data_IF_062072643991
#
_entry.id   IF_062072643991
#
_cell.length_a   1.000
_cell.length_b   1.000
_cell.length_c   1.000
_cell.angle_alpha   90.00
_cell.angle_beta   90.00
_cell.angle_gamma   90.00
#
_symmetry.space_group_name_H-M   'P 1'
#
loop_
_entity.id
_entity.type
_entity.pdbx_description
1 polymer ?
#
# COMPACT_ATOMS: atom_id res chain seq x y z
N UNK A 1 5.62 -24.03 0.69
CA UNK A 1 5.88 -23.68 1.95
C UNK A 1 7.19 -24.42 3.13
N UNK A 2 7.22 -25.31 2.73
CA UNK A 2 7.90 -26.32 3.92
C UNK A 2 9.17 -26.32 3.25
N UNK A 3 9.63 -26.43 2.10
CA UNK A 3 11.10 -26.59 1.67
C UNK A 3 11.80 -25.38 2.15
N UNK A 4 11.35 -24.13 2.30
CA UNK A 4 11.61 -23.21 2.82
C UNK A 4 11.81 -22.99 3.97
N UNK A 5 11.07 -23.37 4.49
CA UNK A 5 11.09 -23.18 6.28
C UNK A 5 11.94 -24.19 6.70
N UNK A 6 12.07 -25.67 6.00
CA UNK A 6 12.91 -26.59 6.43
C UNK A 6 14.99 -26.31 6.63
N UNK A 7 15.07 -24.77 5.27
CA UNK A 7 16.23 -24.47 5.13
C UNK A 7 16.49 -23.07 5.87
N UNK A 8 15.10 -22.63 6.53
CA UNK A 8 15.68 -21.68 7.39
C UNK A 8 14.40 -19.98 7.19
N UNK A 9 13.70 -20.32 6.40
CA UNK A 9 13.04 -18.97 6.24
C UNK A 9 11.96 -19.17 6.90
N UNK A 10 12.02 -18.15 7.68
CA UNK A 10 11.39 -17.58 8.62
C UNK A 10 9.60 -17.09 8.92
N UNK A 11 9.38 -16.72 7.12
CA UNK A 11 8.36 -15.70 6.52
C UNK A 11 7.96 -15.86 5.16
N UNK A 12 7.16 -17.01 4.68
CA UNK A 12 7.02 -17.29 3.45
C UNK A 12 5.98 -16.19 2.94
N UNK A 13 5.37 -15.64 2.34
CA UNK A 13 4.68 -14.85 1.60
C UNK A 13 3.90 -15.04 0.01
N UNK A 14 2.70 -15.40 0.26
CA UNK A 14 1.79 -15.14 -1.06
C UNK A 14 1.34 -13.85 -1.55
N UNK A 15 1.40 -13.64 -3.00
CA UNK A 15 0.89 -12.37 -3.60
C UNK A 15 -0.48 -13.27 -4.22
N UNK A 16 -1.75 -12.85 -4.03
CA UNK A 16 -2.73 -13.37 -4.64
C UNK A 16 -3.66 -12.18 -5.10
N UNK A 17 -4.13 -12.27 -6.02
CA UNK A 17 -4.74 -11.02 -6.77
C UNK A 17 -6.45 -11.69 -7.09
N UNK A 18 -6.84 -10.84 -6.99
CA UNK A 18 -8.16 -10.53 -7.03
C UNK A 18 -9.33 -9.65 -8.08
N UNK A 19 -10.12 -9.78 -8.79
CA UNK A 19 -10.77 -9.33 -10.10
C UNK A 19 -10.02 -9.04 -11.44
N UNK A 20 -9.36 -10.21 -11.39
CA UNK A 20 -8.81 -11.08 -12.78
C UNK A 20 -9.62 -10.60 -14.12
N UNK A 21 -9.41 -10.51 -14.88
CA UNK A 21 -10.12 -11.07 -16.12
C UNK A 21 -10.70 -12.33 -16.15
N UNK A 22 -12.09 -12.47 -16.05
CA UNK A 22 -13.02 -13.97 -16.06
C UNK A 22 -12.81 -14.64 -14.55
N UNK A 23 -12.32 -14.14 -13.53
CA UNK A 23 -12.28 -14.13 -12.44
C UNK A 23 -13.28 -14.31 -11.77
N UNK A 24 -14.14 -15.31 -10.94
CA UNK A 24 -15.21 -15.27 -10.58
C UNK A 24 -15.21 -15.75 -9.34
N UNK A 25 -16.14 -15.13 -8.12
CA UNK A 25 -15.98 -15.82 -6.86
C UNK A 25 -15.26 -16.82 -6.56
N UNK A 26 -15.87 -17.90 -7.22
CA UNK A 26 -15.54 -19.16 -7.23
C UNK A 26 -14.16 -19.76 -7.64
N UNK A 27 -13.16 -19.34 -7.91
CA UNK A 27 -11.98 -18.85 -8.24
C UNK A 27 -11.11 -18.47 -7.28
N UNK A 28 -11.78 -17.29 -6.70
CA UNK A 28 -11.00 -17.12 -5.51
C UNK A 28 -11.33 -18.22 -3.97
N UNK A 29 -12.51 -18.63 -3.89
CA UNK A 29 -12.66 -19.57 -2.77
C UNK A 29 -11.60 -20.86 -3.33
N UNK A 30 -11.32 -21.12 -4.77
CA UNK A 30 -10.45 -22.05 -4.71
C UNK A 30 -9.13 -21.95 -4.47
N UNK A 31 -8.53 -20.58 -4.83
CA UNK A 31 -6.89 -19.99 -4.44
C UNK A 31 -6.86 -20.01 -3.02
N UNK A 32 -7.53 -19.76 -1.88
CA UNK A 32 -7.68 -19.23 -0.88
C UNK A 32 -7.48 -20.78 -0.38
N UNK A 33 -8.51 -22.00 -0.64
CA UNK A 33 -8.22 -23.49 -0.66
C UNK A 33 -7.21 -23.60 -0.32
N UNK A 34 -6.65 -23.15 -1.69
CA UNK A 34 -5.28 -24.11 -2.04
C UNK A 34 -4.12 -23.10 -1.40
N UNK A 35 -4.06 -22.00 -1.21
CA UNK A 35 -3.49 -20.96 -0.47
C UNK A 35 -3.51 -21.57 1.18
N UNK A 36 -4.40 -21.83 1.63
CA UNK A 36 -4.61 -22.29 3.06
C UNK A 36 -3.51 -23.88 2.86
N UNK A 37 -4.03 -24.78 2.45
CA UNK A 37 -3.40 -25.92 2.10
C UNK A 37 -1.64 -25.78 2.41
N UNK A 38 -1.61 -24.53 1.60
CA UNK A 38 0.11 -24.19 2.00
C UNK A 38 0.50 -23.49 3.42
N UNK A 39 -0.69 -22.48 3.78
CA UNK A 39 -0.39 -22.10 5.09
C UNK A 39 0.87 -21.03 5.02
N UNK A 40 0.92 -20.16 4.14
CA UNK A 40 1.91 -18.88 4.11
C UNK A 40 1.89 -18.22 5.43
N UNK A 41 3.07 -17.50 6.01
CA UNK A 41 3.13 -16.84 6.85
C UNK A 41 2.47 -15.37 6.80
N UNK A 42 2.53 -14.89 5.47
CA UNK A 42 1.77 -13.81 5.08
C UNK A 42 1.25 -13.53 4.00
N UNK A 43 0.22 -13.02 3.51
CA UNK A 43 -0.38 -12.50 2.46
C UNK A 43 -0.74 -11.05 2.07
N UNK A 44 -0.26 -11.02 0.46
CA UNK A 44 -0.98 -10.07 -0.02
C UNK A 44 -2.14 -10.10 -0.79
N UNK A 45 -2.87 -10.05 -0.46
CA UNK A 45 -4.15 -10.25 -1.68
C UNK A 45 -4.83 -9.13 -1.93
N UNK A 46 -4.53 -8.47 -3.22
CA UNK A 46 -4.72 -6.95 -3.40
C UNK A 46 -5.44 -7.50 -5.11
N UNK A 47 -6.15 -5.56 -5.00
CA UNK A 47 -6.87 -5.72 -6.37
C UNK A 47 -6.06 -5.62 -7.76
N UNK A 48 -6.61 -6.32 -8.84
CA UNK A 48 -6.03 -6.13 -9.94
C UNK A 48 -6.59 -4.53 -10.69
N UNK A 49 -4.73 -3.97 -11.02
CA UNK A 49 -5.28 -2.80 -11.60
C UNK A 49 -4.89 -2.47 -12.78
N UNK A 50 -6.37 -2.55 -14.23
CA UNK A 50 -6.44 -2.52 -15.45
C UNK A 50 -6.22 -1.28 -15.43
N UNK A 51 -4.51 -0.85 -16.08
CA UNK A 51 -4.51 0.45 -16.40
C UNK A 51 -3.22 0.04 -17.96
N UNK A 52 -4.06 -0.24 -19.29
CA UNK A 52 -3.33 -0.77 -20.36
C UNK A 52 -2.75 0.70 -21.21
N UNK A 53 -3.31 1.71 -20.68
CA UNK A 53 -3.22 3.17 -21.08
C UNK A 53 -1.11 3.54 -20.80
N UNK A 54 -1.46 2.87 -19.45
CA UNK A 54 0.08 2.91 -18.81
C UNK A 54 1.28 1.47 -19.43
N UNK A 55 0.66 0.21 -18.84
CA UNK A 55 1.06 -0.51 -19.07
C UNK A 55 0.38 -1.66 -20.25
N UNK A 56 1.04 -1.33 -20.96
CA UNK A 56 0.02 -1.57 -22.03
C UNK A 56 0.60 -3.29 -22.67
N UNK A 57 1.68 -3.86 -22.16
CA UNK A 57 2.22 -5.36 -22.42
C UNK A 57 1.38 -6.06 -21.63
N UNK A 58 0.60 -7.09 -21.65
CA UNK A 58 0.07 -7.93 -21.08
C UNK A 58 -1.88 -7.70 -20.82
N UNK A 59 -1.98 -6.17 -20.74
CA UNK A 59 -3.22 -5.83 -20.11
C UNK A 59 -3.73 -5.67 -21.79
N UNK A 60 -3.70 -5.24 -22.58
CA UNK A 60 -3.84 -4.52 -23.91
C UNK A 60 -4.97 -5.75 -24.49
N UNK A 61 -4.50 -7.38 -24.17
CA UNK A 61 -5.36 -8.57 -24.78
C UNK A 61 -6.69 -8.49 -24.04
N UNK A 62 -6.76 -7.60 -22.85
CA UNK A 62 -8.44 -8.24 -22.06
C UNK A 62 -9.49 -6.79 -22.59
N UNK A 63 -10.28 -6.97 -22.60
CA UNK A 63 -11.43 -5.78 -22.48
C UNK A 63 -11.89 -5.46 -21.05
N UNK A 64 -12.44 -4.37 -21.08
CA UNK A 64 -13.31 -3.93 -19.95
C UNK A 64 -14.60 -4.74 -19.43
N UNK A 65 -15.03 -5.37 -20.21
CA UNK A 65 -16.17 -6.26 -20.48
C UNK A 65 -15.13 -7.75 -19.54
N UNK A 66 -14.13 -8.06 -20.05
CA UNK A 66 -13.84 -9.27 -19.61
C UNK A 66 -13.51 -8.85 -18.03
N UNK A 67 -13.55 -8.01 -17.65
CA UNK A 67 -13.57 -7.57 -15.84
C UNK A 67 -14.20 -7.72 -14.98
N UNK A 68 -14.41 -8.03 -13.52
CA UNK A 68 -15.30 -8.78 -12.97
C UNK A 68 -16.20 -6.98 -12.93
N UNK A 69 -17.28 -6.89 -12.56
CA UNK A 69 -17.78 -5.56 -12.02
C UNK A 69 -17.43 -5.37 -10.82
N UNK A 70 -17.79 -3.83 -10.35
CA UNK A 70 -17.68 -3.26 -9.22
C UNK A 70 -18.24 -4.29 -7.80
N UNK A 71 -19.41 -4.58 -8.22
CA UNK A 71 -19.61 -5.25 -7.08
C UNK A 71 -18.85 -6.54 -7.12
N UNK A 72 -19.19 -7.50 -8.49
CA UNK A 72 -18.31 -8.97 -8.26
C UNK A 72 -16.81 -8.81 -7.46
N UNK A 73 -16.05 -8.05 -8.05
CA UNK A 73 -14.96 -7.42 -7.33
C UNK A 73 -15.10 -7.34 -6.09
N UNK A 74 -15.89 -6.39 -5.50
CA UNK A 74 -16.20 -6.09 -3.91
C UNK A 74 -16.58 -7.33 -3.41
N UNK A 75 -17.31 -8.38 -4.20
CA UNK A 75 -17.81 -9.74 -3.42
C UNK A 75 -16.23 -10.70 -3.61
N UNK A 76 -15.64 -10.67 -4.23
CA UNK A 76 -14.35 -11.19 -4.31
C UNK A 76 -13.48 -10.74 -3.56
N UNK A 77 -13.58 -9.62 -2.75
CA UNK A 77 -12.82 -9.49 -2.04
C UNK A 77 -13.26 -9.60 -0.55
N UNK A 78 -14.27 -9.42 -0.44
CA UNK A 78 -15.29 -9.98 1.18
C UNK A 78 -15.06 -11.52 1.15
N UNK A 79 -15.24 -12.76 0.11
CA UNK A 79 -16.05 -13.67 0.54
C UNK A 79 -13.67 -13.87 0.63
N UNK A 80 -12.75 -13.72 -0.18
CA UNK A 80 -11.56 -13.80 0.32
C UNK A 80 -10.88 -13.60 1.35
N UNK A 81 -11.55 -12.28 2.20
CA UNK A 81 -11.12 -11.61 3.28
C UNK A 81 -11.75 -13.21 4.54
N UNK A 82 -12.90 -12.54 4.63
CA UNK A 82 -13.71 -13.80 5.47
C UNK A 82 -12.90 -14.93 5.43
N UNK A 83 -12.52 -15.96 3.87
CA UNK A 83 -12.15 -17.06 4.01
C UNK A 83 -10.53 -17.09 4.92
N UNK A 84 -10.06 -15.98 4.33
CA UNK A 84 -8.60 -16.25 5.33
C UNK A 84 -8.66 -15.58 6.78
N UNK A 85 -9.67 -14.88 7.18
CA UNK A 85 -9.98 -14.76 8.63
C UNK A 85 -10.27 -16.20 9.26
N UNK A 86 -11.38 -16.97 8.50
CA UNK A 86 -11.28 -18.15 9.39
C UNK A 86 -10.54 -19.46 9.34
N UNK A 87 -9.07 -19.36 8.67
CA UNK A 87 -8.01 -19.89 8.39
C UNK A 87 -7.15 -19.46 9.15
N UNK A 88 -7.70 -18.02 9.93
CA UNK A 88 -6.17 -17.49 11.42
C UNK A 88 -5.56 -16.54 11.01
N UNK A 89 -5.60 -16.03 9.54
CA UNK A 89 -5.03 -14.83 8.88
C UNK A 89 -5.98 -13.47 9.69
N UNK A 90 -4.81 -12.98 10.11
CA UNK A 90 -5.80 -11.00 10.36
C UNK A 90 -5.20 -10.34 9.68
N UNK A 91 -6.14 -9.07 9.24
CA UNK A 91 -6.05 -8.11 8.33
C UNK A 91 -5.21 -7.13 8.65
N UNK A 92 -3.95 -6.96 8.43
CA UNK A 92 -2.57 -5.90 8.77
C UNK A 92 -3.61 -4.70 8.30
N UNK A 93 -3.63 -4.40 7.28
CA UNK A 93 -3.74 -3.21 6.64
C UNK A 93 -4.17 -3.46 5.34
N UNK A 94 -4.80 -2.58 4.57
CA UNK A 94 -5.23 -2.50 3.11
C UNK A 94 -5.66 -3.82 2.64
N UNK A 95 -4.27 -4.77 2.02
CA UNK A 95 -4.23 -5.70 1.00
C UNK A 95 -3.78 -6.45 2.01
N UNK A 96 -3.06 -6.43 2.78
CA UNK A 96 -2.13 -7.60 3.74
C UNK A 96 -3.00 -8.41 4.77
N UNK A 97 -2.55 -9.72 4.84
CA UNK A 97 -3.01 -10.37 6.08
C UNK A 97 -1.43 -11.15 6.40
N UNK A 98 -1.62 -11.73 7.69
CA UNK A 98 -0.42 -12.11 8.25
C UNK A 98 -0.64 -13.21 9.51
N UNK A 99 -0.57 -14.23 9.67
CA UNK A 99 -0.69 -15.58 11.19
C UNK A 99 -0.23 -14.45 12.00
N UNK A 100 -0.73 -14.79 13.36
CA UNK A 100 0.05 -13.97 14.56
C UNK A 100 1.37 -14.47 14.76
N UNK A 101 1.46 -15.78 14.08
CA UNK A 101 3.19 -16.11 14.29
C UNK A 101 4.04 -14.79 13.77
N UNK A 102 3.16 -14.19 12.86
CA UNK A 102 4.28 -13.39 12.11
C UNK A 102 4.62 -12.15 12.35
N UNK A 103 5.97 -11.58 11.95
CA UNK A 103 6.88 -10.67 12.50
C UNK A 103 5.86 -9.51 12.44
N UNK A 104 5.15 -9.55 10.84
CA UNK A 104 4.08 -8.28 11.22
C UNK A 104 3.03 -8.47 11.54
N UNK A 105 2.43 -9.12 11.66
CA UNK A 105 1.08 -9.15 13.29
C UNK A 105 1.97 -8.37 14.53
N UNK A 106 2.53 -9.37 14.68
CA UNK A 106 3.63 -8.65 16.01
C UNK A 106 3.89 -6.89 15.86
N UNK A 107 4.26 -6.70 14.64
CA UNK A 107 4.71 -4.90 14.58
C UNK A 107 3.32 -4.37 14.61
N UNK A 108 1.93 -4.80 14.13
CA UNK A 108 0.91 -4.07 14.03
C UNK A 108 0.93 -4.13 15.61
N UNK A 109 0.41 -5.35 16.45
CA UNK A 109 0.21 -4.94 17.47
C UNK A 109 0.92 -4.11 18.54
N UNK A 110 2.10 -3.69 18.59
CA UNK A 110 3.23 -3.15 19.02
C UNK A 110 3.39 -2.00 18.52
N UNK A 111 2.67 -1.67 17.66
CA UNK A 111 2.65 -0.48 17.12
C UNK A 111 3.67 0.22 16.57
N UNK A 112 4.68 -0.79 15.70
CA UNK A 112 6.32 -0.82 15.48
C UNK A 112 6.20 -0.90 13.96
N UNK A 113 4.85 -1.18 13.01
CA UNK A 113 5.08 -1.45 12.14
C UNK A 113 4.88 -0.06 11.12
N UNK A 114 6.15 -0.13 10.11
CA UNK A 114 6.45 0.59 9.14
C UNK A 114 5.93 0.41 7.91
N UNK A 115 6.03 1.27 7.06
CA UNK A 115 5.59 0.94 5.33
C UNK A 115 6.64 1.70 4.35
N UNK A 116 7.10 0.58 3.65
CA UNK A 116 8.53 1.47 3.01
C UNK A 116 8.34 1.56 1.07
N UNK A 117 8.82 1.27 0.12
CA UNK A 117 8.07 1.18 -1.14
C UNK A 117 7.85 -0.25 -1.89
N UNK A 118 7.90 -1.24 -0.53
CA UNK A 118 8.00 -2.60 -0.75
C UNK A 118 7.03 -2.90 0.00
N UNK A 119 6.09 -2.21 0.74
CA UNK A 119 5.15 -2.59 1.55
C UNK A 119 5.05 -2.54 2.60
N UNK A 120 4.51 -3.24 3.77
CA UNK A 120 4.37 -3.18 5.33
C UNK A 120 5.72 -4.25 5.39
N UNK A 121 6.36 -3.61 6.76
CA UNK A 121 7.46 -4.41 7.09
C UNK A 121 7.14 -4.03 9.33
N UNK A 122 8.09 -4.97 9.20
CA UNK A 122 8.23 -5.48 10.57
C UNK A 122 9.48 -4.89 11.02
N UNK A 123 10.30 -4.56 10.42
CA UNK A 123 11.67 -3.55 10.58
C UNK A 123 11.60 -2.39 9.76
N UNK A 124 12.27 -1.21 10.42
CA UNK A 124 12.58 0.63 10.55
C UNK A 124 13.18 0.59 10.19
N UNK A 125 13.61 0.77 8.95
CA UNK A 125 14.95 1.40 9.10
C UNK A 125 14.70 3.13 8.53
N UNK A 126 16.02 3.98 8.27
CA UNK A 126 15.85 5.40 8.33
C UNK A 126 16.13 5.57 6.61
N UNK A 127 16.71 4.50 6.04
CA UNK A 127 17.75 4.71 4.67
C UNK A 127 17.44 2.88 3.72
N UNK A 128 16.85 3.13 2.93
CA UNK A 128 16.85 1.85 1.97
C UNK A 128 17.72 2.52 1.24
N UNK A 129 18.28 1.56 0.28
CA UNK A 129 19.39 1.79 -1.16
C UNK A 129 18.31 0.79 -1.67
N UNK A 130 18.26 1.14 -2.97
CA UNK A 130 17.65 0.54 -4.09
C UNK A 130 19.29 0.34 -4.90
N UNK A 131 19.04 -0.95 -5.24
CA UNK A 131 20.33 -1.36 -6.09
C UNK A 131 19.60 -1.84 -7.33
N UNK A 132 20.31 -1.66 -8.42
CA UNK A 132 19.43 -2.16 -10.06
C UNK A 132 18.79 -1.03 -10.59
N UNK A 133 18.15 -1.73 -11.64
CA UNK A 133 17.24 -1.05 -12.82
C UNK A 133 16.43 -0.69 -12.47
N UNK A 134 15.35 0.64 -12.39
CA UNK A 134 14.35 1.32 -11.39
C UNK A 134 14.08 0.92 -10.29
N UNK A 135 15.00 0.88 -9.39
CA UNK A 135 14.71 0.98 -8.16
C UNK A 135 14.93 1.88 -7.81
N UNK A 136 13.98 2.04 -6.16
CA UNK A 136 13.86 3.07 -6.10
C UNK A 136 14.53 3.13 -4.39
N UNK A 137 15.53 4.62 -3.77
CA UNK A 137 16.01 4.37 -3.09
C UNK A 137 14.91 5.27 -2.05
N UNK A 138 14.77 4.70 -0.43
CA UNK A 138 13.77 5.76 0.45
C UNK A 138 14.69 6.05 1.19
N UNK A 139 14.78 7.81 1.86
CA UNK A 139 15.30 7.93 2.86
C UNK A 139 14.39 8.77 3.69
N UNK A 140 14.36 8.85 5.08
CA UNK A 140 13.24 10.31 5.96
C UNK A 140 13.34 10.95 4.98
N UNK A 141 14.01 11.58 4.18
CA UNK A 141 14.52 13.46 4.17
C UNK A 141 14.29 12.90 1.96
N UNK A 142 14.35 12.06 1.28
CA UNK A 142 13.86 12.12 -0.03
C UNK A 142 14.05 10.52 -0.32
N UNK A 143 13.48 10.67 -1.56
CA UNK A 143 13.36 9.67 -2.77
C UNK A 143 14.67 9.84 -3.81
N UNK A 144 15.23 8.60 -4.20
CA UNK A 144 15.81 8.59 -5.43
C UNK A 144 15.68 7.12 -6.26
N UNK A 145 15.43 7.46 -7.57
CA UNK A 145 14.89 6.51 -8.62
C UNK A 145 16.12 6.48 -9.59
N UNK A 146 16.28 5.46 -9.68
CA UNK A 146 17.51 4.55 -10.66
C UNK A 146 16.78 4.83 -12.44
N UNK A 147 17.59 4.63 -13.70
CA UNK A 147 16.77 4.69 -14.95
C UNK A 147 16.17 3.38 -14.69
N UNK A 148 15.37 3.61 -16.02
CA UNK A 148 14.34 2.26 -15.98
C UNK A 148 14.39 1.43 -17.18
N UNK A 149 15.25 1.33 -18.00
CA UNK A 149 16.08 0.96 -19.09
C UNK A 149 17.38 0.28 -18.24
N UNK A 150 17.20 -1.27 -18.94
CA UNK A 150 18.45 -1.82 -18.73
C UNK A 150 19.65 -1.57 -19.72
N UNK A 151 19.59 -0.90 -21.07
CA UNK A 151 20.83 -0.66 -21.37
C UNK A 151 21.58 1.16 -20.90
N UNK A 152 20.28 1.52 -20.81
CA UNK A 152 20.63 2.81 -19.89
C UNK A 152 21.77 2.66 -18.65
N UNK A 153 21.01 1.74 -17.77
CA UNK A 153 21.52 1.66 -16.75
C UNK A 153 22.65 1.01 -16.47
N UNK A 154 23.03 -0.11 -17.97
CA UNK A 154 24.75 -0.33 -17.84
C UNK A 154 25.34 0.33 -18.34
N UNK A 155 24.84 1.45 -19.63
CA UNK A 155 25.85 1.88 -20.34
C UNK A 155 26.33 3.65 -18.66
N UNK A 156 25.84 4.01 -17.98
CA UNK A 156 25.82 4.92 -16.81
C UNK A 156 26.76 4.05 -15.83
N UNK A 157 26.52 2.70 -15.48
CA UNK A 157 27.71 1.90 -14.62
C UNK A 157 29.18 1.66 -15.53
N UNK A 158 28.92 1.51 -16.98
CA UNK A 158 30.84 1.67 -17.50
C UNK A 158 31.52 2.60 -17.59
N UNK A 159 30.70 3.97 -17.40
CA UNK A 159 31.20 5.11 -17.46
C UNK A 159 31.03 6.09 -16.27
N UNK A 160 31.04 4.70 -15.06
CA UNK A 160 31.57 5.56 -13.32
C UNK A 160 30.18 6.32 -12.99
N UNK A 161 29.13 6.16 -13.84
CA UNK A 161 28.18 7.14 -13.28
C UNK A 161 27.05 6.40 -12.35
N UNK A 162 26.78 6.74 -11.29
CA UNK A 162 25.17 6.71 -10.28
C UNK A 162 24.43 6.85 -11.11
N UNK A 163 23.60 5.62 -11.26
CA UNK A 163 22.64 5.32 -12.45
C UNK A 163 21.27 6.25 -11.88
N UNK A 164 20.92 7.47 -11.48
CA UNK A 164 19.90 8.09 -10.55
C UNK A 164 19.51 8.97 -11.59
N UNK A 165 18.02 8.65 -12.17
CA UNK A 165 17.21 8.97 -13.19
C UNK A 165 16.93 10.40 -12.51
N UNK A 166 15.76 10.25 -11.53
CA UNK A 166 15.22 10.91 -10.44
C UNK A 166 15.03 11.42 -9.38
N UNK A 167 14.42 12.44 -8.21
CA UNK A 167 14.72 11.82 -6.76
C UNK A 167 13.78 13.23 -6.30
N UNK A 168 13.21 13.25 -5.26
CA UNK A 168 12.45 14.29 -4.65
C UNK A 168 13.29 14.10 -3.13
N UNK A 169 13.65 15.79 -2.87
CA UNK A 169 14.30 15.80 -1.35
C UNK A 169 12.78 16.70 -0.79
N UNK A 170 12.66 16.04 0.38
CA UNK A 170 11.43 16.41 0.92
C UNK A 170 11.82 17.94 1.54
N UNK A 171 10.37 19.02 1.72
CA UNK A 171 10.50 20.29 2.63
C UNK A 171 10.13 19.45 3.95
N UNK A 172 10.29 20.56 4.68
CA UNK A 172 9.48 20.95 5.96
C UNK A 172 7.99 20.53 5.64
N UNK A 173 7.15 20.66 5.12
CA UNK A 173 6.21 20.42 5.11
C UNK A 173 5.77 18.93 4.24
N UNK A 174 6.27 18.37 2.94
CA UNK A 174 6.73 17.17 3.26
C UNK A 174 7.02 16.07 4.11
N UNK A 175 7.68 16.55 5.27
CA UNK A 175 8.25 15.58 6.24
C UNK A 175 6.86 15.71 7.03
N UNK A 176 6.45 17.12 7.40
CA UNK A 176 4.86 16.29 8.46
C UNK A 176 3.88 15.42 8.26
N UNK A 177 3.73 15.68 6.37
CA UNK A 177 2.72 15.25 6.01
C UNK A 177 3.01 13.51 5.42
N UNK A 178 4.10 13.42 5.00
CA UNK A 178 4.57 11.94 5.20
C UNK A 178 4.10 11.48 6.31
N UNK A 179 4.64 12.23 7.54
CA UNK A 179 4.66 11.44 8.93
C UNK A 179 2.85 11.35 9.02
N UNK A 180 2.21 12.07 9.06
CA UNK A 180 0.58 11.87 8.92
C UNK A 180 0.24 10.89 8.63
N UNK A 181 0.69 10.32 6.74
CA UNK A 181 0.36 9.75 5.65
C UNK A 181 0.42 8.45 6.53
N UNK A 182 1.81 7.89 6.53
CA UNK A 182 2.61 7.12 7.41
C UNK A 182 2.05 6.85 8.96
N UNK A 183 1.77 7.65 9.70
CA UNK A 183 0.42 7.00 10.84
C UNK A 183 -0.64 6.48 10.76
N UNK A 184 -1.38 7.08 9.45
CA UNK A 184 -2.25 6.72 9.34
C UNK A 184 -2.35 5.60 8.59
N UNK A 185 -1.44 5.08 8.13
CA UNK A 185 -1.46 3.82 7.03
C UNK A 185 -0.91 2.52 7.72
N UNK A 186 0.00 2.94 8.35
CA UNK A 186 0.54 1.79 9.88
C UNK A 186 -0.49 1.71 11.17
N UNK A 187 -0.82 2.65 11.66
CA UNK A 187 -1.55 2.20 13.25
C UNK A 187 -3.15 3.12 12.98
N UNK A 188 -3.68 3.66 11.73
CA UNK A 188 -4.82 4.18 11.92
C UNK A 188 -5.47 5.25 12.34
N UNK A 189 -4.46 5.86 13.05
CA UNK A 189 -4.76 6.62 14.10
C UNK A 189 -3.65 8.53 13.38
N UNK A 190 -3.43 9.72 13.88
CA UNK A 190 -3.12 10.37 13.58
C UNK A 190 -2.94 12.11 14.14
N UNK A 191 -1.79 12.49 14.86
CA UNK A 191 -2.17 13.19 15.37
C UNK A 191 -1.42 14.90 15.55
N UNK A 192 -1.73 16.00 15.98
CA UNK A 192 -1.04 17.17 15.89
C UNK A 192 -1.01 17.95 17.15
N UNK A 193 -0.67 17.15 17.82
CA UNK A 193 -0.58 17.42 19.52
C UNK A 193 0.64 18.69 19.62
N UNK A 194 1.88 18.40 19.23
CA UNK A 194 3.17 18.83 18.89
C UNK A 194 3.35 20.22 17.81
N UNK A 195 3.78 21.03 17.86
CA UNK A 195 3.90 22.11 16.71
C UNK A 195 4.53 21.93 15.68
N UNK A 196 5.54 21.00 15.84
CA UNK A 196 6.12 20.20 14.70
C UNK A 196 5.31 19.52 14.20
N UNK A 197 4.21 19.20 14.42
CA UNK A 197 3.02 18.47 13.26
C UNK A 197 2.40 19.48 12.97
N UNK A 198 2.57 20.42 13.21
CA UNK A 198 1.17 21.66 12.24
C UNK A 198 1.81 21.78 10.71
N UNK A 199 1.11 22.08 9.84
CA UNK A 199 1.70 22.52 8.80
C UNK A 199 0.23 23.52 8.53
N UNK A 200 0.73 24.59 7.59
CA UNK A 200 -0.04 25.92 7.17
C UNK A 200 -1.85 25.41 6.84
N UNK A 201 -1.46 24.59 6.08
CA UNK A 201 -2.81 23.62 4.88
C UNK A 201 -4.10 22.98 5.94
N UNK A 202 -3.42 22.56 7.23
CA UNK A 202 -3.88 21.04 7.93
C UNK A 202 -5.14 21.67 8.53
N UNK A 203 -5.72 23.00 8.48
CA UNK A 203 -7.33 23.20 8.73
C UNK A 203 -8.08 23.10 7.62
N UNK A 204 -7.90 23.12 6.06
CA UNK A 204 -8.16 22.74 5.12
C UNK A 204 -8.32 21.27 4.90
N UNK A 205 -7.21 20.68 4.93
CA UNK A 205 -7.50 19.15 5.56
C UNK A 205 -8.42 18.70 6.55
N UNK A 206 -8.72 19.26 7.35
CA UNK A 206 -9.54 18.81 8.40
C UNK A 206 -11.12 19.11 8.01
N UNK A 207 -11.12 20.30 7.62
CA UNK A 207 -12.33 20.31 6.70
C UNK A 207 -12.99 19.67 5.81
N UNK A 208 -11.96 19.08 4.81
CA UNK A 208 -12.21 17.79 3.74
C UNK A 208 -12.34 16.74 4.17
N UNK A 209 -11.85 16.34 5.63
CA UNK A 209 -11.87 15.43 6.61
C UNK A 209 -13.49 15.18 7.25
N UNK A 210 -14.65 16.48 7.31
CA UNK A 210 -15.64 16.40 7.69
C UNK A 210 -16.71 15.75 7.26
N UNK A 211 -17.08 15.34 5.69
CA UNK A 211 -17.96 14.24 5.10
C UNK A 211 -17.25 12.80 5.77
N UNK A 212 -16.14 12.41 5.99
CA UNK A 212 -15.75 11.09 6.12
C UNK A 212 -15.81 10.76 7.68
N UNK A 213 -15.96 12.12 8.46
CA UNK A 213 -16.47 11.86 9.92
C UNK A 213 -17.70 11.84 10.02
N UNK A 214 -18.88 12.65 9.37
CA UNK A 214 -20.26 12.71 9.18
C UNK A 214 -20.28 11.13 8.53
N UNK A 215 -19.90 9.89 7.72
CA UNK A 215 -20.11 9.20 7.45
C UNK A 215 -19.87 7.64 8.76
N UNK A 216 -19.21 7.99 9.51
CA UNK A 216 -18.53 7.76 10.78
C UNK A 216 -17.01 6.51 10.00
N UNK A 217 -16.47 6.82 9.25
CA UNK A 217 -15.37 6.55 8.69
C UNK A 217 -14.09 6.57 9.54
N UNK A 218 -14.04 8.11 10.08
CA UNK A 218 -13.19 8.70 11.34
C UNK A 218 -13.85 9.36 12.67
N UNK A 219 -13.04 9.45 13.49
CA UNK A 219 -13.19 10.12 14.51
C UNK A 219 -12.30 10.97 15.09
N UNK A 220 -12.92 12.07 15.11
CA UNK A 220 -11.95 13.41 15.85
C UNK A 220 -11.72 13.54 17.48
N UNK A 221 -10.77 13.22 17.47
CA UNK A 221 -10.50 13.44 19.43
C UNK A 221 -9.53 14.82 19.92
N UNK A 222 -9.79 15.79 20.59
CA UNK A 222 -8.60 17.20 20.58
C UNK A 222 -7.89 17.32 18.84
N UNK A 223 -6.56 16.69 19.53
CA UNK A 223 -5.90 17.35 18.13
C UNK A 223 -5.70 15.88 17.38
N UNK A 224 -6.12 14.60 17.31
CA UNK A 224 -5.94 13.54 16.84
C UNK A 224 -6.77 12.76 15.90
N UNK A 225 -6.96 12.34 14.99
CA UNK A 225 -7.49 11.87 13.85
C UNK A 225 -7.47 10.20 14.48
N UNK A 226 -8.85 9.58 14.35
CA UNK A 226 -8.40 7.87 14.38
C UNK A 226 -9.82 7.69 13.46
N UNK A 227 -9.43 6.21 12.70
CA UNK A 227 -9.76 5.63 11.53
C UNK A 227 -10.54 4.56 12.19
N UNK A 228 -11.68 4.48 11.87
CA UNK A 228 -13.00 3.38 12.62
C UNK A 228 -13.02 2.08 11.81
N UNK A 229 -13.09 0.94 12.50
CA UNK A 229 -12.85 -0.25 11.52
C UNK A 229 -13.86 -0.27 10.12
N UNK A 230 -14.87 0.64 10.16
CA UNK A 230 -16.02 1.27 8.85
C UNK A 230 -14.65 1.76 7.85
N UNK A 231 -14.22 2.85 8.85
CA UNK A 231 -13.02 3.41 7.84
C UNK A 231 -11.58 3.02 7.38
N UNK A 232 -11.44 1.86 7.71
CA UNK A 232 -10.12 1.12 7.49
C UNK A 232 -9.92 0.45 6.13
N UNK A 233 -11.20 0.38 5.02
CA UNK A 233 -11.00 -0.06 3.71
C UNK A 233 -11.15 1.34 2.94
N UNK A 234 -11.06 2.77 3.10
CA UNK A 234 -11.14 3.72 2.77
C UNK A 234 -9.68 4.62 3.04
N UNK A 235 -8.94 3.81 3.74
CA UNK A 235 -7.83 4.74 4.38
C UNK A 235 -7.09 5.07 3.45
N UNK A 236 -7.04 4.85 2.30
CA UNK A 236 -6.26 5.74 0.84
C UNK A 236 -7.19 6.99 0.60
N UNK A 237 -8.26 7.45 0.98
CA UNK A 237 -9.55 7.78 0.36
C UNK A 237 -8.91 9.43 2.05
N UNK A 238 -8.83 8.92 2.59
CA UNK A 238 -8.52 9.25 4.15
C UNK A 238 -7.55 10.21 4.17
N UNK A 239 -5.98 9.55 3.58
CA UNK A 239 -4.83 9.96 3.53
C UNK A 239 -4.57 10.95 2.25
N UNK A 240 -5.68 10.57 1.63
CA UNK A 240 -5.65 11.79 0.26
C UNK A 240 -5.68 13.10 0.49
N UNK A 241 -6.67 13.05 2.03
CA UNK A 241 -6.97 14.88 2.24
C UNK A 241 -5.50 15.32 2.88
N UNK A 242 -4.51 14.45 3.56
CA UNK A 242 -3.21 14.59 3.77
C UNK A 242 -2.38 15.27 2.03
N UNK A 243 -2.81 15.13 1.35
CA UNK A 243 -2.03 15.02 -0.43
C UNK A 243 -1.93 16.58 -0.53
N UNK A 244 -0.95 17.17 -0.36
CA UNK A 244 -1.15 18.81 -0.61
C UNK A 244 -0.69 18.77 -2.31
N UNK A 245 0.14 17.78 -2.83
CA UNK A 245 0.40 17.67 -4.07
C UNK A 245 -0.42 17.86 -5.37
N UNK A 246 -0.82 16.62 -4.57
CA UNK A 246 -2.77 15.94 -5.18
C UNK A 246 -3.38 17.61 -5.47
N UNK A 247 -3.51 17.55 -4.32
CA UNK A 247 -3.99 19.03 -4.38
C UNK A 247 -4.18 20.33 -4.95
N UNK A 248 -2.74 20.74 -4.83
CA UNK A 248 -2.11 21.63 -5.91
C UNK A 248 -2.35 21.26 -7.75
N UNK A 249 -1.84 20.32 -7.68
CA UNK A 249 -1.65 19.69 -8.92
C UNK A 249 -2.39 18.73 -9.78
N UNK A 250 -3.71 18.99 -9.34
CA UNK A 250 -4.61 18.18 -10.38
C UNK A 250 -4.69 17.50 -11.43
N UNK A 251 -3.74 16.35 -11.56
CA UNK A 251 -3.26 15.97 -12.52
C UNK A 251 -4.63 16.30 -13.87
N UNK A 252 -4.52 16.36 -15.01
CA UNK A 252 -5.11 16.54 -16.18
C UNK A 252 -5.63 14.86 -16.74
N UNK A 253 -5.12 14.05 -16.75
CA UNK A 253 -5.65 12.56 -17.07
C UNK A 253 -5.33 11.64 -15.73
N UNK A 254 -5.85 10.45 -15.97
CA UNK A 254 -6.05 9.88 -15.08
C UNK A 254 -4.39 8.74 -14.71
N UNK A 255 -4.13 9.15 -13.66
CA UNK A 255 -2.70 8.77 -13.75
C UNK A 255 -3.08 7.19 -12.65
N UNK A 256 -4.53 6.83 -11.86
CA UNK A 256 -4.48 6.08 -11.06
C UNK A 256 -5.83 5.39 -11.49
N UNK A 257 -6.11 3.78 -11.18
CA UNK A 257 -6.90 3.31 -10.83
C UNK A 257 -7.42 3.77 -10.03
N UNK A 258 -9.41 3.67 -10.43
CA UNK A 258 -9.99 4.37 -9.30
C UNK A 258 -10.23 3.89 -7.91
N UNK A 259 -9.62 4.40 -7.09
CA UNK A 259 -9.57 4.34 -5.25
C UNK A 259 -11.50 3.50 -5.05
N UNK A 260 -11.31 2.64 -4.40
CA UNK A 260 -12.58 2.04 -3.97
C UNK A 260 -13.39 3.44 -3.00
#
# INVERSE_FOLDING_TARGET
TETARKIGYTSVGHDIIFGLPFQTEADVIETIRKTEALMPDRIAFYSYAHVPWIKGNGQRGFKDEDLPTAESKRMQYETGKSLLEKVGYTEIGMDHFALETDGLYKAMQNETMHRNFMGYTASKTQVMIGLGVSSISDSWYGFAQNVKSIEEYYDLLENNIIPVYRGHILNEEDLKIRKHILNLMCHFKTSWLQPGQVFDELPEVLIKLKELEQDGLIEFERKQLTVTEKGKPFIRNICMAFDLLLQRKKPDTQLFSMTI
#
